data_IF_381756494618
#
_entry.id   IF_381756494618
#
_cell.length_a   1.000
_cell.length_b   1.000
_cell.length_c   1.000
_cell.angle_alpha   90.00
_cell.angle_beta   90.00
_cell.angle_gamma   90.00
#
_symmetry.space_group_name_H-M   'P 1'
#
loop_
_entity.id
_entity.type
_entity.pdbx_description
1 polymer ?
#
# COMPACT_ATOMS: atom_id res chain seq x y z
N UNK A 1 -22.81 -3.04 -34.79
CA UNK A 1 -21.85 -3.17 -33.96
C UNK A 1 -22.69 -3.35 -32.28
N UNK A 2 -21.88 -4.91 -31.60
CA UNK A 2 -22.75 -4.78 -30.25
C UNK A 2 -21.61 -4.25 -28.88
N UNK A 3 -22.52 -3.11 -29.14
CA UNK A 3 -22.19 -2.83 -27.39
C UNK A 3 -22.45 -3.46 -26.41
N UNK A 4 -21.43 -4.39 -25.79
CA UNK A 4 -21.97 -5.56 -24.56
C UNK A 4 -21.70 -4.44 -23.42
N UNK A 5 -23.24 -3.95 -23.20
CA UNK A 5 -23.21 -3.03 -21.59
C UNK A 5 -22.66 -4.30 -20.31
N UNK A 6 -21.57 -4.18 -19.89
CA UNK A 6 -20.70 -5.05 -18.83
C UNK A 6 -21.99 -4.21 -17.29
N UNK A 7 -23.36 -5.17 -17.54
CA UNK A 7 -24.07 -4.83 -16.05
C UNK A 7 -23.02 -6.13 -15.13
N UNK A 8 -22.08 -5.60 -14.60
CA UNK A 8 -21.50 -6.16 -13.22
C UNK A 8 -22.49 -6.48 -12.26
N UNK A 9 -22.89 -7.72 -12.21
CA UNK A 9 -23.94 -8.22 -11.02
C UNK A 9 -23.42 -7.35 -9.88
N UNK A 10 -23.98 -6.37 -9.33
CA UNK A 10 -23.64 -6.03 -7.62
C UNK A 10 -22.92 -7.16 -6.88
N UNK A 11 -21.95 -7.46 -6.85
CA UNK A 11 -21.72 -8.80 -5.82
C UNK A 11 -21.94 -8.29 -4.59
N UNK A 12 -22.66 -9.93 -3.91
CA UNK A 12 -23.55 -9.37 -2.69
C UNK A 12 -23.03 -9.32 -1.81
N UNK A 13 -23.03 -8.42 -0.34
CA UNK A 13 -22.48 -8.16 0.46
C UNK A 13 -21.44 -9.22 1.43
N UNK A 14 -21.95 -10.47 1.52
CA UNK A 14 -21.53 -11.47 1.61
C UNK A 14 -19.68 -11.71 1.09
N UNK A 15 -20.39 -11.84 -0.26
CA UNK A 15 -18.58 -11.86 -0.45
C UNK A 15 -17.56 -10.62 -0.73
N UNK A 16 -18.17 -9.50 -0.66
CA UNK A 16 -17.41 -8.18 -0.42
C UNK A 16 -16.94 -8.14 1.08
N UNK A 17 -17.00 -8.72 1.92
CA UNK A 17 -16.85 -8.81 3.29
C UNK A 17 -16.14 -9.92 3.32
N UNK A 18 -16.34 -11.48 2.92
CA UNK A 18 -15.14 -12.48 2.80
C UNK A 18 -13.83 -12.06 2.49
N UNK A 19 -13.91 -11.00 1.07
CA UNK A 19 -12.64 -10.51 0.56
C UNK A 19 -11.98 -9.51 1.36
N UNK A 20 -12.61 -8.61 2.07
CA UNK A 20 -12.12 -7.60 2.44
C UNK A 20 -11.05 -8.56 4.12
N UNK A 21 -11.83 -9.11 4.78
CA UNK A 21 -11.43 -9.72 5.81
C UNK A 21 -10.03 -10.91 5.67
N UNK A 22 -10.14 -11.76 4.69
CA UNK A 22 -9.57 -12.34 4.08
C UNK A 22 -8.13 -11.49 3.54
N UNK A 23 -7.93 -10.23 3.22
CA UNK A 23 -6.84 -9.29 2.36
C UNK A 23 -6.67 -8.63 3.90
N UNK A 24 -7.30 -8.23 4.64
CA UNK A 24 -6.70 -7.71 6.19
C UNK A 24 -6.39 -8.62 6.94
N UNK A 25 -6.93 -9.75 7.26
CA UNK A 25 -6.66 -10.49 8.21
C UNK A 25 -5.30 -11.30 7.57
N UNK A 26 -4.89 -11.27 6.33
CA UNK A 26 -3.47 -11.71 5.79
C UNK A 26 -2.65 -10.78 6.15
N UNK A 27 -3.18 -9.42 5.74
CA UNK A 27 -2.02 -8.77 5.96
C UNK A 27 -1.60 -8.72 7.42
N UNK A 28 -2.78 -8.15 8.60
CA UNK A 28 -2.53 -8.40 10.32
C UNK A 28 -1.97 -9.29 10.52
N UNK A 29 -1.98 -10.60 10.03
CA UNK A 29 -0.71 -12.05 10.47
C UNK A 29 0.59 -11.79 9.90
N UNK A 30 0.60 -10.97 8.74
CA UNK A 30 2.03 -10.87 8.50
C UNK A 30 2.60 -9.61 9.18
N UNK A 31 1.78 -8.57 9.94
CA UNK A 31 2.69 -7.60 10.42
C UNK A 31 2.38 -7.76 12.04
N UNK A 32 1.87 -8.45 12.40
CA UNK A 32 1.41 -8.37 14.68
C UNK A 32 2.91 -9.28 14.98
N UNK A 33 3.34 -10.04 14.20
CA UNK A 33 4.48 -10.91 14.56
C UNK A 33 5.61 -9.50 14.87
N UNK A 34 5.59 -9.16 13.88
CA UNK A 34 7.05 -7.83 14.14
C UNK A 34 6.83 -7.16 15.39
N UNK A 35 5.66 -6.81 15.70
CA UNK A 35 5.89 -5.61 16.44
C UNK A 35 4.76 -6.22 17.67
N UNK A 36 4.81 -7.30 18.30
CA UNK A 36 4.38 -8.59 19.33
C UNK A 36 4.96 -8.43 20.47
N UNK A 37 6.38 -7.74 20.58
CA UNK A 37 7.40 -7.49 21.86
C UNK A 37 7.12 -6.00 22.03
N UNK A 38 7.01 -5.09 21.05
CA UNK A 38 6.78 -3.90 21.14
C UNK A 38 5.72 -3.19 21.89
N UNK A 39 4.44 -3.73 21.79
CA UNK A 39 3.20 -3.97 22.32
C UNK A 39 3.10 -3.29 23.73
N UNK A 40 4.12 -3.54 25.13
CA UNK A 40 4.18 -3.98 26.00
C UNK A 40 4.38 -2.26 26.50
N UNK A 41 5.18 -1.25 26.03
CA UNK A 41 5.32 -0.22 26.29
C UNK A 41 4.15 0.82 24.84
N UNK A 42 2.81 1.06 24.89
CA UNK A 42 1.94 1.30 24.29
C UNK A 42 2.20 2.72 24.11
N UNK A 43 2.47 3.83 24.79
CA UNK A 43 2.89 5.40 25.01
C UNK A 43 3.44 5.84 24.36
N UNK A 44 4.35 5.15 23.97
CA UNK A 44 5.85 5.53 23.05
C UNK A 44 5.71 5.05 21.83
N UNK A 45 5.43 3.96 21.24
CA UNK A 45 4.98 2.91 20.42
C UNK A 45 4.06 3.65 19.56
N UNK A 46 2.95 4.53 20.27
CA UNK A 46 1.70 5.02 19.10
C UNK A 46 2.11 5.70 18.79
N UNK A 47 2.96 6.76 19.10
CA UNK A 47 3.42 8.16 18.97
C UNK A 47 4.29 8.32 17.82
N UNK A 48 4.89 7.41 17.66
CA UNK A 48 5.60 7.26 16.04
C UNK A 48 4.92 6.18 15.45
N UNK A 49 4.17 5.78 15.17
CA UNK A 49 3.00 4.82 14.90
C UNK A 49 2.05 6.16 13.78
N UNK A 50 1.74 6.95 14.79
CA UNK A 50 1.11 8.22 14.25
C UNK A 50 1.04 8.62 13.66
N UNK A 51 2.46 9.33 13.57
CA UNK A 51 3.39 9.85 12.97
C UNK A 51 4.21 8.84 11.70
N UNK A 52 3.92 7.77 11.52
CA UNK A 52 4.19 7.45 10.22
C UNK A 52 2.88 6.93 9.53
N UNK A 53 1.81 7.04 9.72
CA UNK A 53 0.40 6.99 8.91
C UNK A 53 0.50 8.58 8.72
N UNK A 54 0.36 9.30 9.46
CA UNK A 54 0.18 10.37 8.90
C UNK A 54 1.30 11.01 7.96
N UNK A 55 2.37 10.59 7.98
CA UNK A 55 3.44 11.08 6.67
C UNK A 55 2.65 10.56 5.75
N UNK A 56 2.40 9.12 5.54
CA UNK A 56 1.79 8.49 4.73
C UNK A 56 1.01 9.04 3.90
N UNK A 57 -0.12 9.60 4.47
CA UNK A 57 -1.21 9.86 4.23
C UNK A 57 -1.14 11.23 3.58
N UNK A 58 -0.14 12.24 4.16
CA UNK A 58 0.91 13.58 4.03
C UNK A 58 1.54 13.18 2.02
N UNK A 59 2.12 12.00 1.79
CA UNK A 59 2.92 12.16 1.10
C UNK A 59 1.84 11.30 -0.18
N UNK A 60 0.96 10.34 0.11
CA UNK A 60 0.27 9.98 -0.74
C UNK A 60 -0.69 11.43 -1.56
N UNK A 61 -0.93 11.93 -0.66
CA UNK A 61 -2.14 13.25 -1.26
C UNK A 61 -0.99 13.72 -1.92
N UNK A 62 0.26 14.29 -1.40
CA UNK A 62 1.32 14.99 -2.01
C UNK A 62 2.08 14.71 -3.28
N UNK A 63 2.13 13.08 -3.69
CA UNK A 63 2.71 12.53 -4.80
C UNK A 63 1.41 12.49 -5.58
N UNK A 64 0.14 12.37 -5.16
CA UNK A 64 -0.99 12.14 -6.07
C UNK A 64 -1.01 13.15 -7.25
N UNK A 65 -1.01 14.41 -6.30
CA UNK A 65 -1.32 15.78 -7.11
C UNK A 65 -0.23 16.24 -7.82
N UNK A 66 1.07 16.04 -7.20
CA UNK A 66 2.24 15.99 -8.28
C UNK A 66 1.94 15.37 -9.31
N UNK A 67 1.91 14.10 -9.35
CA UNK A 67 1.78 13.16 -10.77
C UNK A 67 0.73 13.73 -11.43
N UNK A 68 -0.70 13.64 -11.07
CA UNK A 68 -1.48 14.24 -11.55
C UNK A 68 -1.30 15.90 -12.61
N UNK A 69 -1.00 16.73 -11.77
CA UNK A 69 -0.53 17.91 -12.75
C UNK A 69 0.79 17.57 -13.57
N UNK A 70 1.85 16.52 -13.30
CA UNK A 70 2.74 16.62 -14.47
C UNK A 70 1.88 15.69 -15.41
N UNK A 71 1.50 14.81 -15.44
CA UNK A 71 0.22 14.25 -16.57
C UNK A 71 -0.46 15.44 -17.33
N UNK A 72 -1.42 16.06 -16.49
CA UNK A 72 -2.04 17.32 -17.41
C UNK A 72 -1.04 18.25 -18.36
N UNK A 73 -0.03 18.59 -17.55
CA UNK A 73 1.30 19.43 -18.07
C UNK A 73 1.43 18.64 -19.76
N UNK A 74 2.06 17.31 -19.20
CA UNK A 74 2.78 16.36 -20.32
C UNK A 74 2.17 16.11 -21.58
N UNK A 75 1.27 15.12 -21.34
CA UNK A 75 0.06 14.46 -21.69
C UNK A 75 -1.07 15.01 -21.83
N UNK A 76 -1.88 16.20 -21.19
CA UNK A 76 -3.16 16.32 -21.80
C UNK A 76 -4.20 15.51 -21.69
N UNK A 77 -3.87 14.32 -20.68
CA UNK A 77 -4.99 13.29 -20.77
C UNK A 77 -4.50 12.31 -19.24
N UNK A 78 -5.75 12.25 -18.09
CA UNK A 78 -5.53 11.17 -17.00
C UNK A 78 -5.04 10.14 -17.15
N UNK A 79 -5.37 9.46 -18.14
CA UNK A 79 -5.49 7.73 -19.19
C UNK A 79 -4.05 7.53 -18.13
N UNK A 80 -3.85 6.72 -17.44
CA UNK A 80 -2.65 5.85 -17.10
C UNK A 80 -2.51 4.95 -17.55
N UNK A 81 -1.64 4.80 -19.11
CA UNK A 81 -1.06 3.67 -19.73
C UNK A 81 -0.32 2.56 -18.58
N UNK A 82 -0.17 0.85 -19.13
CA UNK A 82 -0.06 -0.21 -17.76
C UNK A 82 1.60 0.68 -17.65
N UNK A 83 2.38 0.47 -18.49
CA UNK A 83 3.27 0.95 -18.35
C UNK A 83 3.45 2.32 -17.52
N UNK A 84 2.72 3.52 -17.73
CA UNK A 84 2.76 4.51 -16.48
C UNK A 84 2.50 4.35 -15.24
N UNK A 85 1.35 3.27 -15.21
CA UNK A 85 0.94 2.56 -13.89
C UNK A 85 2.07 1.51 -13.21
N UNK A 86 2.83 1.18 -13.54
CA UNK A 86 3.80 0.54 -13.07
C UNK A 86 4.77 1.17 -12.79
N UNK A 87 5.54 2.64 -13.62
CA UNK A 87 6.35 3.55 -13.32
C UNK A 87 6.11 4.72 -12.05
N UNK A 88 4.36 4.78 -12.14
CA UNK A 88 3.96 5.37 -10.91
C UNK A 88 4.07 4.61 -9.49
N UNK A 89 3.58 3.48 -9.43
CA UNK A 89 3.52 2.66 -8.39
C UNK A 89 5.11 2.46 -7.84
N UNK A 90 5.96 2.08 -8.46
CA UNK A 90 7.11 2.15 -8.21
C UNK A 90 7.80 3.61 -7.55
N UNK A 91 7.93 4.76 -8.27
CA UNK A 91 8.09 6.09 -7.90
C UNK A 91 7.69 6.26 -6.75
N UNK A 92 6.16 6.06 -6.68
CA UNK A 92 5.64 5.93 -4.83
C UNK A 92 5.91 5.40 -4.20
N UNK A 93 6.68 3.88 -4.35
CA UNK A 93 6.79 2.88 -3.34
C UNK A 93 8.56 3.43 -2.49
N UNK A 94 8.99 3.93 -3.94
CA UNK A 94 10.80 4.25 -3.70
C UNK A 94 10.28 5.23 -2.47
N UNK A 95 9.49 6.89 -3.04
CA UNK A 95 9.55 7.83 -2.06
C UNK A 95 9.02 7.68 -1.09
N UNK A 96 8.00 6.84 -1.11
CA UNK A 96 7.44 6.03 0.45
C UNK A 96 8.62 5.85 1.74
N UNK A 97 8.96 4.77 1.09
CA UNK A 97 10.56 4.31 1.64
C UNK A 97 11.43 5.29 2.04
N UNK A 98 12.04 6.13 1.40
CA UNK A 98 12.74 7.33 1.86
C UNK A 98 12.02 8.02 3.12
N UNK A 99 10.80 8.46 3.32
CA UNK A 99 10.16 8.63 4.25
C UNK A 99 10.24 8.06 5.55
N UNK A 100 9.60 6.64 5.18
CA UNK A 100 9.18 6.20 6.21
C UNK A 100 10.43 5.26 7.11
N UNK A 101 11.75 4.94 5.94
CA UNK A 101 12.40 4.34 6.65
C UNK A 101 13.42 4.87 7.83
N UNK A 102 13.44 6.55 7.99
CA UNK A 102 14.37 6.89 8.97
C UNK A 102 13.50 7.38 10.58
N UNK A 103 12.22 7.18 10.18
CA UNK A 103 10.86 7.08 10.70
C UNK A 103 11.09 5.90 11.89
N UNK A 104 11.43 4.33 10.78
CA UNK A 104 11.17 2.96 11.20
C UNK A 104 12.74 3.01 11.67
N UNK A 105 13.81 3.71 11.27
CA UNK A 105 15.38 3.45 11.85
C UNK A 105 15.06 4.40 13.71
N UNK A 106 14.46 5.91 13.74
CA UNK A 106 13.84 5.89 15.17
C UNK A 106 13.26 4.63 16.15
N UNK A 107 12.64 3.70 15.34
CA UNK A 107 11.64 2.75 16.45
C UNK A 107 12.13 1.19 16.15
N UNK A 108 13.11 0.86 15.51
CA UNK A 108 14.14 -0.09 16.11
C UNK A 108 15.54 0.44 16.10
N UNK A 109 15.30 -0.54 17.07
CA UNK A 109 17.06 -0.38 17.26
C UNK A 109 18.40 -1.28 16.71
N UNK A 110 18.09 -0.69 15.07
CA UNK A 110 18.59 -1.86 14.18
C UNK A 110 19.35 -1.08 13.09
N UNK A 111 20.34 -1.22 12.33
CA UNK A 111 21.18 -0.66 11.41
C UNK A 111 20.19 0.15 10.27
N UNK A 112 20.52 1.30 9.61
CA UNK A 112 19.52 1.79 8.82
C UNK A 112 19.12 0.93 7.34
N UNK A 113 20.44 0.31 7.05
CA UNK A 113 20.11 -0.28 5.73
C UNK A 113 19.58 -1.30 5.80
N UNK A 114 19.32 -2.30 7.04
CA UNK A 114 18.31 -3.31 7.59
C UNK A 114 17.09 -2.98 7.74
N UNK A 115 17.28 -1.75 8.41
CA UNK A 115 15.44 -0.80 8.56
C UNK A 115 15.04 -0.55 6.93
N UNK A 116 15.90 -0.27 6.37
CA UNK A 116 15.51 -0.36 4.90
C UNK A 116 14.85 -1.42 4.20
N UNK A 117 15.55 -2.29 4.35
CA UNK A 117 15.58 -3.63 3.39
C UNK A 117 14.27 -4.26 4.48
N UNK A 118 14.07 -4.22 5.09
CA UNK A 118 13.13 -5.18 5.96
C UNK A 118 11.80 -4.38 5.53
N UNK A 119 11.72 -3.08 5.08
CA UNK A 119 10.35 -1.85 5.07
C UNK A 119 10.03 -2.33 3.57
N UNK A 120 10.79 -2.94 2.73
CA UNK A 120 10.82 -3.13 1.04
C UNK A 120 10.70 -4.10 0.90
N UNK A 121 11.33 -5.43 1.71
CA UNK A 121 10.70 -6.49 1.88
C UNK A 121 9.01 -6.73 2.04
N UNK A 122 9.14 -5.90 3.36
CA UNK A 122 7.46 -5.89 3.92
C UNK A 122 6.91 -5.72 3.22
N UNK A 123 6.98 -4.15 2.30
CA UNK A 123 6.04 -3.97 1.68
C UNK A 123 6.20 -4.71 0.22
N UNK A 124 7.06 -5.30 -0.55
CA UNK A 124 6.68 -6.26 -1.59
C UNK A 124 6.37 -7.28 -1.09
N UNK A 125 6.12 -7.95 -0.15
CA UNK A 125 5.23 -9.39 0.11
C UNK A 125 4.04 -8.66 0.47
N UNK A 126 3.42 -7.39 1.11
CA UNK A 126 2.12 -7.18 1.14
C UNK A 126 1.47 -6.94 -0.07
N UNK A 127 2.44 -5.77 -1.07
CA UNK A 127 1.93 -5.66 -2.57
C UNK A 127 1.93 -7.22 -3.45
N UNK A 128 2.40 -7.63 -3.22
CA UNK A 128 2.06 -9.41 -3.98
C UNK A 128 0.99 -10.34 -3.37
N UNK A 129 1.28 -10.25 -1.94
CA UNK A 129 0.00 -11.04 -1.35
C UNK A 129 -1.29 -10.29 -1.72
N UNK A 130 -1.62 -8.63 -1.53
CA UNK A 130 -2.87 -8.24 -2.29
C UNK A 130 -2.85 -8.33 -3.91
N UNK A 131 -2.21 -8.20 -4.28
CA UNK A 131 -2.33 -8.71 -6.05
C UNK A 131 -2.45 -10.13 -6.21
N UNK A 132 -1.89 -11.21 -5.36
CA UNK A 132 -1.94 -12.66 -5.66
C UNK A 132 -3.84 -12.73 -5.10
N UNK A 133 -3.89 -12.27 -4.02
CA UNK A 133 -5.65 -12.13 -3.13
C UNK A 133 -6.43 -11.94 -4.33
N UNK A 134 -6.12 -10.79 -4.93
CA UNK A 134 -7.28 -9.98 -5.79
C UNK A 134 -7.29 -10.41 -7.08
N UNK A 135 -6.45 -10.80 -7.77
CA UNK A 135 -6.15 -12.07 -9.13
C UNK A 135 -7.41 -13.29 -8.80
N UNK A 136 -6.73 -14.20 -7.42
CA UNK A 136 -7.46 -14.91 -7.07
C UNK A 136 -9.22 -15.18 -7.02
N UNK A 137 -9.30 -13.61 -6.12
CA UNK A 137 -10.79 -13.73 -6.58
C UNK A 137 -11.62 -13.15 -7.71
N UNK A 138 -11.01 -12.33 -8.33
CA UNK A 138 -11.15 -12.18 -9.69
C UNK A 138 -11.18 -13.25 -10.67
N UNK A 139 -10.45 -14.47 -10.58
CA UNK A 139 -10.65 -15.59 -11.35
C UNK A 139 -11.51 -16.87 -10.60
N UNK A 140 -12.44 -16.82 -9.65
CA UNK A 140 -12.31 -17.53 -8.77
C UNK A 140 -14.45 -17.25 -7.68
N UNK A 141 -14.74 -16.18 -8.10
CA UNK A 141 -15.61 -14.94 -7.94
C UNK A 141 -16.51 -13.99 -9.29
#
# INVERSE_FOLDING_TARGET
>A
MNQQTYTQPIRPLKSRLLRALTLEGGILLLVAPVFIDDFADINLVSGKILLLITAAIVWNAAYSFGFDTYLWKWRRSLEKTVKCRFVYALLFQVGLLVISAPIFFSMLDSSFWQVMSADLWFSALVFSYTYFTNALYDKFC
#
